data_IF_943871585040
#
_entry.id   IF_943871585040
#
_cell.length_a   1.000
_cell.length_b   1.000
_cell.length_c   1.000
_cell.angle_alpha   90.00
_cell.angle_beta   90.00
_cell.angle_gamma   90.00
#
_symmetry.space_group_name_H-M   'P 1'
#
loop_
_entity.id
_entity.type
_entity.pdbx_description
1 polymer ?
#
# COMPACT_ATOMS: atom_id res chain seq x y z
N UNK A 1 16.30 1.45 11.51
CA UNK A 1 16.37 1.59 10.26
C UNK A 1 15.50 0.31 9.49
N UNK A 2 13.93 0.21 8.83
CA UNK A 2 13.62 -1.00 8.97
C UNK A 2 14.49 -1.57 7.36
N UNK A 3 14.48 -2.83 7.29
CA UNK A 3 14.36 -3.28 6.47
C UNK A 3 13.89 -3.44 4.84
N UNK A 4 13.94 -3.51 3.93
CA UNK A 4 13.61 -3.85 2.47
C UNK A 4 12.08 -4.93 2.78
N UNK A 5 12.39 -6.05 3.73
CA UNK A 5 11.27 -6.96 4.16
C UNK A 5 10.23 -6.61 4.73
N UNK A 6 10.99 -5.66 5.87
CA UNK A 6 9.82 -5.11 7.16
C UNK A 6 9.00 -4.13 6.05
N UNK A 7 9.68 -3.19 5.31
CA UNK A 7 8.93 -2.45 4.62
C UNK A 7 7.84 -2.98 3.59
N UNK A 8 8.07 -3.58 2.86
CA UNK A 8 7.30 -4.52 2.00
C UNK A 8 6.46 -4.84 2.61
N UNK A 9 6.53 -5.35 4.36
CA UNK A 9 5.57 -6.13 5.14
C UNK A 9 4.03 -5.04 5.46
N UNK A 10 4.95 -3.92 5.61
CA UNK A 10 4.26 -2.95 6.23
C UNK A 10 3.34 -2.07 5.11
N UNK A 11 4.08 -2.13 4.20
CA UNK A 11 3.05 -1.76 3.02
C UNK A 11 1.87 -2.23 2.57
N UNK A 12 2.15 -3.58 2.48
CA UNK A 12 1.03 -5.04 2.78
C UNK A 12 -0.20 -4.77 3.91
N UNK A 13 0.06 -5.00 5.13
CA UNK A 13 -0.50 -4.57 5.66
C UNK A 13 -1.25 -2.92 6.21
N UNK A 14 -0.77 -1.93 5.25
CA UNK A 14 -1.52 -0.66 5.03
C UNK A 14 -2.92 -1.27 4.05
N UNK A 15 -2.73 -2.33 3.48
CA UNK A 15 -4.18 -2.13 2.53
C UNK A 15 -5.20 -3.09 3.58
N UNK A 16 -4.69 -4.03 4.46
CA UNK A 16 -5.90 -4.72 5.06
C UNK A 16 -6.11 -3.81 6.89
N UNK A 17 -5.02 -3.47 7.30
CA UNK A 17 -5.29 -2.68 8.17
C UNK A 17 -4.99 -0.90 8.17
N UNK A 18 -5.01 -0.13 9.23
CA UNK A 18 -4.20 0.93 9.26
C UNK A 18 -3.15 0.94 10.24
N UNK A 19 -2.18 2.03 9.93
CA UNK A 19 -0.70 1.61 10.79
C UNK A 19 -0.65 2.13 11.30
N UNK A 20 -0.04 2.43 12.74
CA UNK A 20 -0.04 3.14 13.55
C UNK A 20 1.09 4.01 13.34
N UNK A 21 0.70 5.59 14.25
CA UNK A 21 1.85 6.83 12.95
C UNK A 21 3.23 6.39 13.47
N UNK A 22 4.06 5.31 14.78
CA UNK A 22 5.24 4.87 14.47
C UNK A 22 5.41 4.23 13.38
N UNK A 23 4.95 3.12 12.82
CA UNK A 23 4.59 2.71 11.64
C UNK A 23 4.56 3.54 10.48
N UNK A 24 3.75 3.79 10.24
CA UNK A 24 3.75 5.29 9.15
C UNK A 24 4.86 5.98 8.77
N UNK A 25 5.42 6.70 10.05
CA UNK A 25 6.30 7.80 9.87
C UNK A 25 8.22 6.48 9.40
N UNK A 26 8.32 5.69 9.86
CA UNK A 26 9.42 4.89 9.87
C UNK A 26 9.40 4.17 8.35
N UNK A 27 7.84 3.77 7.64
CA UNK A 27 7.93 3.26 6.41
C UNK A 27 7.84 4.60 5.40
N UNK A 28 7.83 5.38 5.75
CA UNK A 28 7.61 6.71 4.92
C UNK A 28 9.44 6.87 4.84
N UNK A 29 10.03 7.28 5.77
CA UNK A 29 11.72 7.40 6.06
C UNK A 29 11.77 6.71 4.94
N UNK A 30 11.53 5.05 5.08
CA UNK A 30 12.40 3.91 4.19
C UNK A 30 12.04 4.19 2.50
N UNK A 31 11.16 4.30 2.16
CA UNK A 31 10.35 4.12 1.05
C UNK A 31 10.81 5.76 0.34
N UNK A 32 11.41 7.06 1.20
CA UNK A 32 11.79 8.23 0.47
C UNK A 32 13.45 7.70 0.22
N UNK A 33 14.23 6.79 0.60
CA UNK A 33 15.48 6.42 0.49
C UNK A 33 15.60 5.17 -0.27
N UNK A 34 14.76 4.53 -0.36
CA UNK A 34 14.70 3.53 -1.20
C UNK A 34 13.87 3.04 -2.34
N UNK A 35 14.33 3.20 -3.55
CA UNK A 35 13.97 3.26 -4.87
C UNK A 35 12.94 1.76 -5.08
N UNK A 36 12.87 0.70 -4.75
CA UNK A 36 12.88 -0.55 -4.92
C UNK A 36 11.11 -0.78 -3.93
N UNK A 37 11.42 -0.27 -2.75
CA UNK A 37 9.85 -0.13 -1.95
C UNK A 37 8.88 1.24 -2.55
N UNK A 38 9.64 2.26 -2.64
CA UNK A 38 8.73 3.32 -3.21
C UNK A 38 7.93 2.52 -4.66
N UNK A 39 8.90 2.02 -5.65
CA UNK A 39 7.75 1.63 -6.21
C UNK A 39 6.68 0.31 -6.17
N UNK A 40 7.28 -0.67 -5.22
CA UNK A 40 6.15 -1.46 -4.83
C UNK A 40 5.02 -0.68 -3.82
N UNK A 41 5.05 0.07 -3.39
CA UNK A 41 4.29 1.11 -2.29
C UNK A 41 3.36 1.84 -3.49
N UNK A 42 3.63 2.04 -4.96
CA UNK A 42 2.99 2.63 -6.08
C UNK A 42 2.22 1.65 -6.37
N UNK A 43 2.59 0.59 -6.50
CA UNK A 43 1.75 -0.58 -7.41
C UNK A 43 0.62 -1.06 -6.16
N UNK A 44 0.77 -1.45 -4.68
CA UNK A 44 -0.20 -1.36 -3.68
C UNK A 44 -1.29 -0.72 -4.45
N UNK A 45 -1.01 0.99 -4.37
CA UNK A 45 -2.10 1.84 -4.42
C UNK A 45 -2.93 1.56 -5.75
N UNK A 46 -1.89 1.57 -7.04
CA UNK A 46 -2.87 1.01 -8.03
C UNK A 46 -3.60 -0.03 -7.84
N UNK A 47 -3.46 -1.43 -7.63
CA UNK A 47 -3.97 -2.29 -7.06
C UNK A 47 -5.48 -2.09 -6.35
N UNK A 48 -5.03 -1.26 -5.18
CA UNK A 48 -6.54 -0.64 -4.12
C UNK A 48 -7.22 0.07 -4.99
N UNK A 49 -6.99 1.17 -5.64
CA UNK A 49 -7.42 1.72 -6.69
C UNK A 49 -8.55 0.67 -7.74
N UNK A 50 -7.85 -0.22 -8.43
CA UNK A 50 -8.46 -0.87 -9.43
C UNK A 50 -9.44 -1.92 -8.94
N UNK A 51 -8.99 -2.30 -7.37
CA UNK A 51 -10.51 -3.42 -7.29
C UNK A 51 -11.46 -2.37 -6.20
N UNK A 52 -10.94 -1.07 -6.04
CA UNK A 52 -12.10 -0.11 -5.80
C UNK A 52 -13.19 0.22 -6.76
N UNK A 53 -12.27 0.06 -8.11
CA UNK A 53 -13.44 0.41 -9.64
C UNK A 53 -14.42 -0.71 -9.97
N UNK A 54 -13.35 -2.26 -9.96
CA UNK A 54 -13.61 -3.55 -10.04
C UNK A 54 -15.22 -3.46 -9.53
N UNK A 55 -15.11 -3.19 -8.33
CA UNK A 55 -16.14 -3.24 -7.11
C UNK A 55 -17.59 -2.38 -7.60
N UNK A 56 -17.04 -1.00 -8.07
CA UNK A 56 -18.27 0.10 -8.64
C UNK A 56 -18.67 -0.95 -10.25
N UNK A 57 -18.12 -1.23 -10.73
CA UNK A 57 -18.42 -1.85 -12.17
C UNK A 57 -19.26 -2.96 -11.63
N UNK A 58 -19.27 -3.87 -10.93
CA UNK A 58 -19.64 -4.89 -10.22
C UNK A 58 -21.34 -4.32 -10.08
N UNK A 59 -21.09 -3.44 -8.98
CA UNK A 59 -22.53 -2.76 -8.19
C UNK A 59 -23.45 -1.84 -9.60
N UNK A 60 -22.70 -1.56 -10.39
CA UNK A 60 -23.87 -1.03 -11.89
C UNK A 60 -24.45 -2.02 -12.47
N UNK A 61 -23.70 -3.01 -12.45
CA UNK A 61 -24.31 -3.96 -13.59
C UNK A 61 -25.16 -5.57 -13.15
N UNK A 62 -25.05 -4.98 -11.91
CA UNK A 62 -26.32 -5.71 -10.37
C UNK A 62 -27.36 -4.98 -10.26
N UNK A 63 -27.75 -3.76 -10.89
CA UNK A 63 -29.24 -3.05 -10.86
C UNK A 63 -29.05 -2.97 -12.27
#
# INVERSE_FOLDING_TARGET
>A
MLTCRQATQLLSEQQDRQLVFKEQSALQLHVMMCRSCRRFGKQMKILSLLTKEFKKVDEVKND
#
